data_IF_353507198666
#
_entry.id   IF_353507198666
#
_cell.length_a   1.000
_cell.length_b   1.000
_cell.length_c   1.000
_cell.angle_alpha   90.00
_cell.angle_beta   90.00
_cell.angle_gamma   90.00
#
_symmetry.space_group_name_H-M   'P 1'
#
loop_
_entity.id
_entity.type
_entity.pdbx_description
1 polymer ?
#
# COMPACT_ATOMS: atom_id res chain seq x y z
N UNK A 1 1.49 -14.07 33.68
CA UNK A 1 0.95 -15.19 32.70
C UNK A 1 1.29 -14.04 31.60
N UNK A 2 2.32 -15.12 30.68
CA UNK A 2 2.35 -14.18 28.74
C UNK A 2 1.48 -15.04 28.46
N UNK A 3 0.30 -14.01 27.94
CA UNK A 3 -1.01 -14.63 27.08
C UNK A 3 -0.07 -14.99 25.47
N UNK A 4 -0.86 -16.42 25.13
CA UNK A 4 -0.85 -16.89 24.07
C UNK A 4 -0.72 -15.54 23.01
N UNK A 5 0.11 -15.13 22.24
CA UNK A 5 -0.60 -14.58 21.19
C UNK A 5 -0.51 -15.76 20.19
N UNK A 6 -2.11 -15.35 19.95
CA UNK A 6 -2.97 -16.43 18.50
C UNK A 6 -2.38 -15.55 17.00
N UNK A 7 -1.25 -15.97 16.66
CA UNK A 7 -0.66 -15.10 15.41
C UNK A 7 -2.15 -15.60 14.93
N UNK A 8 -3.01 -14.35 14.12
CA UNK A 8 -3.78 -14.53 13.01
C UNK A 8 -3.46 -15.54 12.02
N UNK A 9 -4.41 -16.25 11.68
CA UNK A 9 -4.44 -17.02 10.04
C UNK A 9 -4.07 -16.07 9.08
N UNK A 10 -3.27 -15.48 8.60
CA UNK A 10 -3.25 -14.22 6.70
C UNK A 10 -4.07 -15.86 5.54
N UNK A 11 -4.34 -15.34 5.06
CA UNK A 11 -4.77 -15.33 3.85
C UNK A 11 -3.79 -15.82 2.83
N UNK A 12 -4.13 -17.29 2.00
CA UNK A 12 -3.32 -17.12 1.42
C UNK A 12 -3.39 -16.29 0.15
N UNK A 13 -2.03 -15.80 -0.41
CA UNK A 13 -2.42 -14.87 -1.58
C UNK A 13 -2.97 -15.59 -2.80
N UNK A 14 -3.94 -15.21 -3.39
CA UNK A 14 -4.89 -15.12 -4.72
C UNK A 14 -3.52 -15.22 -5.68
N UNK A 15 -3.69 -15.90 -7.30
CA UNK A 15 -2.35 -15.80 -8.48
C UNK A 15 -3.26 -14.05 -9.28
N UNK A 16 -1.96 -13.67 -8.98
CA UNK A 16 -2.08 -12.17 -9.54
C UNK A 16 -1.42 -11.12 -8.40
N UNK A 17 -1.36 -11.48 -7.34
CA UNK A 17 -1.32 -10.43 -6.08
C UNK A 17 0.41 -11.33 -6.01
N UNK A 18 0.98 -9.96 -5.84
CA UNK A 18 2.90 -10.51 -5.64
C UNK A 18 2.83 -9.95 -4.09
N UNK A 19 2.93 -10.39 -3.37
CA UNK A 19 4.03 -9.83 -2.34
C UNK A 19 5.56 -9.73 -2.64
N UNK A 20 5.88 -8.77 -2.41
CA UNK A 20 7.09 -8.02 -2.33
C UNK A 20 8.06 -8.19 -1.11
N UNK A 21 8.54 -9.01 -0.93
CA UNK A 21 9.77 -9.10 0.24
C UNK A 21 10.87 -7.78 0.08
N UNK A 22 11.07 -6.45 0.84
CA UNK A 22 12.28 -5.90 0.97
C UNK A 22 12.73 -5.33 1.95
N UNK A 23 14.03 -5.19 2.00
CA UNK A 23 14.78 -4.95 3.38
C UNK A 23 14.35 -3.26 3.36
N UNK A 24 14.35 -2.91 4.42
CA UNK A 24 14.14 -1.65 5.07
C UNK A 24 14.67 -0.50 4.04
N UNK A 25 16.06 -0.35 3.27
CA UNK A 25 16.53 0.21 2.69
C UNK A 25 16.33 0.08 0.99
N UNK A 26 15.04 -1.05 0.69
CA UNK A 26 14.84 -0.66 -0.57
C UNK A 26 13.88 -0.49 -1.20
N UNK A 27 12.96 0.95 -0.74
CA UNK A 27 12.18 1.87 -1.20
C UNK A 27 12.52 2.30 -2.47
N UNK A 28 13.67 2.69 -2.87
CA UNK A 28 14.25 2.89 -4.22
C UNK A 28 13.60 2.12 -5.08
N UNK A 29 13.79 0.67 -5.21
CA UNK A 29 13.47 -0.79 -5.86
C UNK A 29 12.09 -0.75 -6.03
N UNK A 30 11.25 -0.37 -4.80
CA UNK A 30 9.65 -0.39 -5.16
C UNK A 30 9.32 0.58 -6.19
N UNK A 31 9.86 1.96 -5.75
CA UNK A 31 9.97 3.09 -7.32
C UNK A 31 10.06 2.71 -8.85
N UNK A 32 11.28 2.08 -8.44
CA UNK A 32 12.01 1.64 -10.13
C UNK A 32 10.80 0.32 -10.74
N UNK A 33 10.40 -0.60 -9.37
CA UNK A 33 9.59 -1.51 -9.73
C UNK A 33 8.15 -1.17 -10.82
N UNK A 34 7.68 0.27 -10.07
CA UNK A 34 6.32 0.95 -10.58
C UNK A 34 6.67 1.72 -11.31
N UNK A 35 7.13 2.42 -11.76
CA UNK A 35 7.72 3.12 -12.97
C UNK A 35 8.21 2.14 -14.20
N UNK A 36 9.12 1.18 -13.96
CA UNK A 36 9.01 0.14 -15.38
C UNK A 36 7.56 -0.74 -15.43
N UNK A 37 6.85 -1.17 -14.46
CA UNK A 37 5.74 -1.11 -14.85
C UNK A 37 5.11 -0.70 -15.69
N UNK A 38 4.97 0.66 -15.32
CA UNK A 38 4.08 1.79 -15.96
C UNK A 38 4.49 2.20 -16.99
N UNK A 39 5.61 2.06 -17.83
CA UNK A 39 6.54 2.14 -18.76
C UNK A 39 6.18 1.37 -19.77
N UNK A 40 6.19 0.01 -19.46
CA UNK A 40 5.72 -1.05 -20.23
C UNK A 40 4.41 -1.82 -20.54
N UNK A 41 3.23 -0.91 -19.81
CA UNK A 41 2.09 -1.41 -19.60
C UNK A 41 1.28 0.14 -19.53
N UNK A 42 0.07 -0.14 -20.71
CA UNK A 42 -0.83 1.12 -20.48
C UNK A 42 -2.03 1.10 -19.43
N UNK A 43 -1.91 2.55 -18.67
CA UNK A 43 -2.40 2.31 -17.32
C UNK A 43 -2.09 2.83 -16.57
N UNK A 44 -2.98 3.25 -15.42
CA UNK A 44 -2.18 3.89 -14.08
C UNK A 44 -2.06 3.15 -12.75
N UNK A 45 -1.72 3.75 -11.73
CA UNK A 45 -1.35 2.84 -10.72
C UNK A 45 -1.72 4.09 -9.66
N UNK A 46 -2.57 2.90 -8.41
CA UNK A 46 -2.84 3.45 -7.37
C UNK A 46 -2.40 2.97 -6.08
N UNK A 47 -1.44 3.82 -5.56
CA UNK A 47 -0.91 3.41 -4.09
C UNK A 47 -1.71 4.13 -2.65
N UNK A 48 -1.10 3.49 -2.33
CA UNK A 48 -1.84 3.33 -0.36
C UNK A 48 -0.58 3.24 0.42
N UNK A 49 -0.53 4.78 0.92
CA UNK A 49 0.64 4.88 1.37
C UNK A 49 0.74 4.90 3.28
N UNK A 50 0.81 4.11 3.75
CA UNK A 50 0.38 3.35 5.26
C UNK A 50 2.10 4.05 6.21
N UNK A 51 3.42 3.76 5.09
CA UNK A 51 4.53 4.18 6.29
C UNK A 51 5.20 4.98 5.26
N UNK A 52 5.15 6.02 4.74
CA UNK A 52 5.90 6.92 3.78
C UNK A 52 6.82 6.51 2.34
N UNK A 53 6.28 5.28 2.17
CA UNK A 53 7.33 4.62 0.92
C UNK A 53 6.73 5.49 -0.43
N UNK A 54 5.19 5.81 -0.10
CA UNK A 54 4.55 7.17 -1.93
C UNK A 54 5.40 8.17 -1.81
N UNK A 55 6.81 8.40 -1.42
CA UNK A 55 7.31 9.65 -1.53
C UNK A 55 7.13 10.31 -3.04
N UNK A 56 7.04 11.27 -3.39
CA UNK A 56 7.11 12.43 -4.38
C UNK A 56 8.40 12.14 -5.04
N UNK A 57 9.56 12.59 -3.97
CA UNK A 57 10.62 13.33 -4.15
C UNK A 57 11.67 11.85 -4.92
N UNK A 58 11.88 10.76 -4.36
CA UNK A 58 12.29 9.45 -5.25
C UNK A 58 11.66 9.30 -6.20
N UNK A 59 10.31 9.34 -6.41
CA UNK A 59 9.81 9.09 -7.70
C UNK A 59 10.19 10.45 -8.87
N UNK A 60 10.12 11.30 -8.68
CA UNK A 60 11.07 12.27 -9.53
C UNK A 60 12.02 11.94 -9.97
N UNK A 61 12.83 11.81 -9.16
CA UNK A 61 14.41 11.50 -9.58
C UNK A 61 14.58 10.68 -10.47
N UNK A 62 13.97 9.44 -10.92
CA UNK A 62 14.15 8.31 -11.64
C UNK A 62 13.32 8.22 -12.40
N UNK A 63 11.85 8.95 -12.22
CA UNK A 63 10.98 8.86 -13.44
C UNK A 63 11.60 9.43 -14.59
N UNK A 64 11.39 9.02 -15.68
CA UNK A 64 11.93 9.41 -17.60
C UNK A 64 10.90 10.27 -17.55
N UNK A 65 9.67 10.80 -17.40
CA UNK A 65 8.66 11.98 -17.66
C UNK A 65 7.57 12.62 -16.48
N UNK A 66 7.76 13.67 -16.11
CA UNK A 66 6.54 14.05 -15.59
C UNK A 66 5.07 13.96 -15.79
N UNK A 67 4.87 12.76 -17.41
CA UNK A 67 3.68 12.53 -17.51
C UNK A 67 3.69 11.06 -17.21
N UNK A 68 4.60 10.42 -16.77
CA UNK A 68 4.65 8.97 -16.42
C UNK A 68 3.98 9.41 -14.87
N UNK A 69 4.63 9.95 -14.05
CA UNK A 69 3.91 10.54 -12.91
C UNK A 69 2.65 10.99 -12.87
N UNK A 70 2.18 11.65 -13.57
CA UNK A 70 0.78 12.04 -13.49
C UNK A 70 -0.15 10.54 -13.55
N UNK A 71 0.46 9.36 -13.91
CA UNK A 71 -0.63 8.18 -14.00
C UNK A 71 -0.60 7.58 -12.83
N UNK A 72 0.06 7.83 -11.20
CA UNK A 72 0.19 7.57 -10.08
C UNK A 72 -0.91 8.54 -9.30
N UNK A 73 -1.66 8.10 -8.63
CA UNK A 73 -2.81 8.53 -7.69
C UNK A 73 -1.83 7.83 -6.19
N UNK A 74 -1.54 8.68 -5.80
CA UNK A 74 -0.98 8.07 -4.15
C UNK A 74 -1.72 8.65 -2.87
N UNK A 75 -2.72 7.94 -2.52
CA UNK A 75 -3.43 8.25 -1.34
C UNK A 75 -2.20 7.93 -0.18
N UNK A 76 -2.64 8.97 1.33
CA UNK A 76 -1.35 8.46 2.34
C UNK A 76 -2.61 8.73 3.65
N UNK A 77 -2.40 7.43 4.52
CA UNK A 77 -2.61 7.25 5.73
C UNK A 77 -1.84 8.02 6.69
N UNK A 78 -2.21 8.29 7.90
CA UNK A 78 -1.64 8.94 8.97
C UNK A 78 -1.93 8.22 10.31
N UNK A 79 -3.20 7.66 9.87
CA UNK A 79 -3.93 7.03 11.39
C UNK A 79 -4.22 5.35 10.84
N UNK A 80 -4.83 4.46 11.60
CA UNK A 80 -4.89 2.80 11.15
C UNK A 80 -6.42 3.35 10.81
N UNK A 81 -7.51 3.96 11.31
CA UNK A 81 -8.75 4.15 11.06
C UNK A 81 -8.50 5.29 9.33
N UNK A 82 -7.68 5.84 9.38
CA UNK A 82 -7.57 6.50 7.63
C UNK A 82 -6.92 5.54 6.72
N UNK A 83 -5.70 4.67 6.91
CA UNK A 83 -5.68 3.59 6.09
C UNK A 83 -6.72 2.59 6.07
N UNK A 84 -7.68 2.25 7.12
CA UNK A 84 -8.44 1.33 6.84
C UNK A 84 -9.65 1.83 5.57
N UNK A 85 -10.25 3.30 5.90
CA UNK A 85 -10.89 4.07 5.13
C UNK A 85 -10.35 4.15 3.61
N UNK A 86 -8.97 3.93 3.37
CA UNK A 86 -8.64 4.40 2.16
C UNK A 86 -8.63 2.68 1.34
N UNK A 87 -8.49 1.70 2.14
CA UNK A 87 -8.47 0.28 1.56
C UNK A 87 -9.55 0.50 0.68
N UNK A 88 -10.87 0.55 2.09
CA UNK A 88 -12.66 0.13 1.52
C UNK A 88 -12.94 1.08 0.33
N UNK A 89 -12.21 2.37 0.15
CA UNK A 89 -12.83 3.13 -1.34
C UNK A 89 -11.80 3.16 -2.47
N UNK A 90 -10.55 2.14 -1.82
CA UNK A 90 -9.63 1.71 -3.25
C UNK A 90 -10.71 0.53 -4.38
N UNK A 91 -11.79 -0.01 -4.15
CA UNK A 91 -12.36 -0.54 -4.95
C UNK A 91 -12.70 0.31 -6.06
N UNK A 92 -13.65 1.13 -5.56
CA UNK A 92 -14.41 2.62 -6.30
C UNK A 92 -13.37 3.11 -6.66
N UNK A 93 -11.87 3.36 -6.07
CA UNK A 93 -11.15 4.02 -6.85
C UNK A 93 -10.56 3.87 -8.15
N UNK A 94 -10.56 2.35 -7.95
CA UNK A 94 -10.17 1.77 -9.36
C UNK A 94 -11.03 1.43 -10.63
N UNK A 95 -10.03 1.99 -11.88
CA UNK A 95 -10.99 2.18 -13.42
C UNK A 95 -10.63 1.13 -13.93
N UNK A 96 -11.37 0.94 -14.93
CA UNK A 96 -11.04 -0.18 -16.24
C UNK A 96 -9.36 0.43 -16.89
N UNK A 97 -8.93 1.71 -16.29
CA UNK A 97 -7.09 2.00 -16.76
C UNK A 97 -6.49 1.53 -15.46
N UNK A 98 -7.02 1.10 -14.07
CA UNK A 98 -6.01 0.70 -13.18
C UNK A 98 -5.24 -0.18 -13.35
N UNK A 99 -4.44 -0.41 -13.85
CA UNK A 99 -3.60 -1.69 -13.99
C UNK A 99 -2.23 -2.22 -13.01
N UNK A 100 -2.56 -1.98 -12.09
CA UNK A 100 -1.38 -1.78 -11.18
C UNK A 100 -1.63 -1.17 -9.19
N UNK A 101 -2.05 -2.41 -8.63
CA UNK A 101 -2.45 -1.12 -6.67
C UNK A 101 -0.96 -1.65 -5.87
N UNK A 102 -0.33 -0.64 -5.70
CA UNK A 102 0.86 -0.64 -4.52
C UNK A 102 0.54 -0.04 -2.93
N UNK A 103 1.01 -1.17 -2.49
CA UNK A 103 0.28 -0.85 -1.08
C UNK A 103 1.04 -1.41 -0.17
N UNK A 104 2.52 -0.46 -0.08
CA UNK A 104 3.56 -1.03 0.89
C UNK A 104 3.31 -1.41 2.28
N UNK A 105 3.97 -1.91 2.98
CA UNK A 105 4.06 -1.95 4.22
C UNK A 105 2.52 -1.50 5.03
N UNK A 106 1.44 -2.48 4.71
CA UNK A 106 -0.30 -2.52 4.32
C UNK A 106 -0.34 -2.70 6.04
N UNK A 107 0.76 -3.57 6.89
CA UNK A 107 0.39 -4.15 7.98
C UNK A 107 0.94 -2.72 8.95
N UNK A 108 1.83 -1.98 8.41
CA UNK A 108 2.18 -1.03 9.43
C UNK A 108 1.38 -0.69 10.40
N UNK A 109 0.11 0.34 10.38
CA UNK A 109 -0.74 0.55 11.64
C UNK A 109 -0.95 -0.31 12.46
N UNK A 110 -1.11 -1.70 12.48
CA UNK A 110 -1.60 -3.16 12.38
C UNK A 110 -0.37 -3.49 13.68
N UNK A 111 0.36 -3.12 12.95
CA UNK A 111 2.06 -3.79 14.15
C UNK A 111 2.67 -2.93 15.01
N UNK A 112 3.01 -1.90 14.57
CA UNK A 112 4.07 -1.04 15.04
C UNK A 112 2.93 -0.19 16.79
N UNK A 113 1.72 -1.07 16.54
CA UNK A 113 1.35 -0.46 18.12
C UNK A 113 0.36 1.07 18.08
N UNK A 114 0.33 1.28 16.56
CA UNK A 114 0.00 2.99 16.75
C UNK A 114 -2.29 2.59 16.42
N UNK A 115 -2.00 1.18 16.35
CA UNK A 115 -3.41 0.72 16.48
C UNK A 115 -3.79 0.02 18.31
N UNK A 116 -4.84 0.67 18.95
CA UNK A 116 -4.98 -0.11 20.18
C UNK A 116 -5.50 -1.05 19.80
N UNK A 117 -6.23 -2.51 20.60
CA UNK A 117 -6.55 -3.62 21.10
C UNK A 117 -8.40 -3.09 20.66
N UNK A 118 -8.77 -1.93 21.10
CA UNK A 118 -10.33 -1.23 20.82
C UNK A 118 -10.59 -0.62 19.80
N UNK A 119 -9.23 -0.06 19.38
CA UNK A 119 -9.30 0.43 18.11
C UNK A 119 -9.32 -0.85 16.81
N UNK A 120 -8.71 -1.70 17.03
CA UNK A 120 -8.47 -3.12 15.71
C UNK A 120 -9.81 -3.56 16.04
N UNK A 121 -10.57 -3.50 17.44
CA UNK A 121 -12.05 -4.40 17.76
C UNK A 121 -12.93 -3.70 16.63
N UNK A 122 -12.97 -2.55 16.54
CA UNK A 122 -13.87 -1.63 16.33
C UNK A 122 -13.77 -1.50 14.39
N UNK A 123 -12.39 -1.46 13.94
CA UNK A 123 -12.30 -1.77 12.71
C UNK A 123 -13.07 -3.01 12.18
N UNK A 124 -13.42 -4.11 12.83
CA UNK A 124 -14.01 -5.43 12.61
C UNK A 124 -15.24 -5.13 12.93
N UNK A 125 -15.64 -4.52 13.59
CA UNK A 125 -17.40 -4.31 13.75
C UNK A 125 -18.00 -3.34 13.19
N UNK A 126 -17.04 -2.62 12.35
CA UNK A 126 -18.11 -1.83 11.65
C UNK A 126 -18.40 -2.25 10.33
N UNK A 127 -18.67 -3.37 9.92
CA UNK A 127 -19.40 -4.00 8.75
C UNK A 127 -20.76 -4.49 9.15
#
# INVERSE_FOLDING_TARGET
MRGQTTQPELPTLEPGLTLLEVDDRSTGALHSLVLDHLLLESGNAVWVDAHGHGTTQPLVRIAPSLRLLKRIAIARAFTPWQHYSLLQALADECTTETNLLVLPAVDYFYRSGDCSDREGERLFTHY
#
